data_IF_835061844068
#
_entry.id   IF_835061844068
#
_cell.length_a   1.000
_cell.length_b   1.000
_cell.length_c   1.000
_cell.angle_alpha   90.00
_cell.angle_beta   90.00
_cell.angle_gamma   90.00
#
_symmetry.space_group_name_H-M   'P 1'
#
loop_
_entity.id
_entity.type
_entity.pdbx_description
1 polymer ?
#
# COMPACT_ATOMS: atom_id res chain seq x y z
N UNK A 1 -34.87 -27.90 -25.05
CA UNK A 1 -34.71 -26.68 -25.01
C UNK A 1 -32.84 -26.89 -24.90
N UNK A 2 -32.13 -26.79 -25.43
CA UNK A 2 -30.61 -26.82 -25.26
C UNK A 2 -30.11 -25.24 -25.71
N UNK A 3 -29.52 -24.89 -24.79
CA UNK A 3 -28.95 -23.52 -24.40
C UNK A 3 -27.61 -24.02 -25.17
N UNK A 4 -27.07 -23.92 -25.97
CA UNK A 4 -26.07 -24.03 -26.86
C UNK A 4 -24.96 -23.57 -26.27
N UNK A 5 -23.28 -24.23 -25.45
CA UNK A 5 -22.14 -23.32 -24.41
C UNK A 5 -21.37 -23.32 -26.39
N UNK A 6 -21.54 -22.36 -26.71
CA UNK A 6 -20.44 -21.93 -27.59
C UNK A 6 -20.67 -20.63 -28.15
N UNK A 7 -20.04 -19.62 -27.48
CA UNK A 7 -19.32 -18.67 -28.14
C UNK A 7 -18.56 -17.67 -26.77
N UNK A 8 -18.06 -18.91 -25.79
CA UNK A 8 -17.14 -18.00 -24.76
C UNK A 8 -15.79 -18.31 -25.18
N UNK A 9 -15.22 -19.10 -26.09
CA UNK A 9 -13.97 -19.45 -26.46
C UNK A 9 -13.19 -18.35 -27.69
N UNK A 10 -13.70 -17.38 -28.03
CA UNK A 10 -12.84 -16.13 -28.85
C UNK A 10 -12.81 -14.70 -28.19
N UNK A 11 -12.22 -14.75 -26.88
CA UNK A 11 -12.28 -13.55 -26.59
C UNK A 11 -10.90 -13.63 -26.05
N UNK A 12 -9.94 -12.53 -26.96
CA UNK A 12 -8.19 -12.52 -26.75
C UNK A 12 -7.96 -12.09 -24.99
N UNK A 13 -6.59 -11.61 -25.05
CA UNK A 13 -6.51 -11.63 -23.48
C UNK A 13 -6.62 -10.05 -22.99
N UNK A 14 -7.45 -9.24 -23.73
CA UNK A 14 -7.59 -7.65 -23.78
C UNK A 14 -8.77 -6.93 -23.32
N UNK A 15 -9.88 -7.74 -22.65
CA UNK A 15 -10.48 -7.47 -21.97
C UNK A 15 -10.46 -6.31 -20.85
N UNK A 16 -10.02 -5.08 -21.07
CA UNK A 16 -10.63 -4.17 -19.77
C UNK A 16 -11.61 -4.84 -18.93
N UNK A 17 -10.87 -5.02 -17.63
CA UNK A 17 -11.88 -5.30 -16.72
C UNK A 17 -13.12 -4.29 -16.67
N UNK A 18 -14.24 -4.85 -16.67
CA UNK A 18 -15.57 -4.45 -16.66
C UNK A 18 -15.93 -3.10 -15.66
N UNK A 19 -14.90 -3.25 -14.48
CA UNK A 19 -13.97 -2.23 -12.89
C UNK A 19 -12.87 -1.67 -13.76
N UNK A 20 -13.17 -0.19 -13.62
CA UNK A 20 -12.34 0.83 -13.43
C UNK A 20 -11.30 0.40 -11.95
N UNK A 21 -9.97 -0.43 -12.67
CA UNK A 21 -8.89 -0.43 -11.33
C UNK A 21 -8.55 0.53 -10.29
N UNK A 22 -8.45 -0.25 -9.30
CA UNK A 22 -8.42 1.17 -8.04
C UNK A 22 -7.09 1.89 -8.56
N UNK A 23 -7.08 2.92 -7.86
CA UNK A 23 -5.65 3.76 -7.65
C UNK A 23 -4.81 3.08 -6.48
N UNK A 24 -3.78 2.93 -6.98
CA UNK A 24 -2.12 2.49 -5.77
C UNK A 24 -2.30 3.77 -4.81
N UNK A 25 -2.52 3.96 -3.95
CA UNK A 25 -2.05 5.12 -3.04
C UNK A 25 -1.34 4.49 -1.96
N UNK A 26 -1.15 3.11 -1.88
CA UNK A 26 -0.26 2.84 -0.43
C UNK A 26 1.24 3.32 -1.00
N UNK A 27 1.96 3.80 -0.27
CA UNK A 27 3.25 3.25 -0.05
C UNK A 27 3.57 2.02 -0.61
N UNK A 28 4.59 1.90 -1.60
CA UNK A 28 5.41 0.72 -2.11
C UNK A 28 6.90 1.40 -2.23
N UNK A 29 7.71 0.18 -1.16
CA UNK A 29 9.42 0.86 -1.34
C UNK A 29 9.26 0.35 -2.44
N UNK A 30 10.69 1.36 -2.46
CA UNK A 30 11.27 1.35 -3.68
C UNK A 30 11.90 -0.59 -4.11
N UNK A 31 12.44 -1.14 -3.32
CA UNK A 31 12.90 -2.34 -3.05
C UNK A 31 11.71 -3.41 -3.64
N UNK A 32 10.43 -3.37 -3.81
CA UNK A 32 9.39 -3.80 -3.66
C UNK A 32 9.03 -3.60 -5.17
N UNK A 33 9.06 -2.60 -6.00
CA UNK A 33 9.10 -2.12 -7.31
C UNK A 33 9.52 -3.35 -8.39
N UNK A 34 8.97 -3.80 -9.56
CA UNK A 34 9.30 -5.04 -10.70
C UNK A 34 10.24 -4.28 -11.00
N UNK A 35 11.51 -5.30 -11.21
CA UNK A 35 12.28 -5.23 -11.65
C UNK A 35 12.23 -4.83 -13.26
N UNK A 36 11.41 -5.48 -14.07
CA UNK A 36 11.12 -5.72 -15.46
C UNK A 36 9.81 -5.56 -15.60
N UNK A 37 9.33 -4.50 -16.62
CA UNK A 37 8.03 -3.92 -16.68
C UNK A 37 7.47 -4.33 -18.63
N UNK A 38 6.77 -5.43 -18.92
CA UNK A 38 6.14 -6.00 -20.16
C UNK A 38 5.34 -4.22 -20.29
N UNK A 39 5.53 -3.68 -21.47
CA UNK A 39 4.59 -2.41 -21.34
C UNK A 39 3.50 -2.65 -22.46
N UNK A 40 2.29 -2.80 -22.73
CA UNK A 40 1.58 -3.07 -23.34
C UNK A 40 0.79 -1.69 -23.76
N UNK A 41 1.41 -1.21 -25.56
CA UNK A 41 0.91 -0.45 -26.55
C UNK A 41 0.65 -0.07 -27.83
N UNK A 42 -0.86 -1.33 -27.65
CA UNK A 42 -1.50 -1.00 -28.68
C UNK A 42 -1.93 0.35 -29.72
N UNK A 43 -1.31 0.89 -28.91
CA UNK A 43 -1.32 2.30 -30.21
C UNK A 43 0.04 3.02 -31.01
N UNK A 44 1.33 2.20 -29.83
CA UNK A 44 2.13 2.86 -30.36
C UNK A 44 2.50 3.95 -29.62
N UNK A 45 1.91 4.73 -28.53
CA UNK A 45 2.20 5.89 -28.26
C UNK A 45 3.37 6.24 -27.65
N UNK A 46 4.23 5.34 -27.34
CA UNK A 46 5.61 5.49 -26.93
C UNK A 46 6.30 5.69 -28.13
N UNK A 47 6.26 5.24 -29.12
CA UNK A 47 6.81 5.43 -30.55
C UNK A 47 6.59 6.71 -30.73
N UNK A 48 7.40 7.94 -30.39
CA UNK A 48 7.50 9.53 -31.48
C UNK A 48 7.57 9.09 -32.79
N UNK A 49 6.51 9.20 -33.59
CA UNK A 49 6.15 9.14 -34.68
C UNK A 49 6.83 10.81 -35.04
N UNK A 50 7.76 11.32 -35.94
CA UNK A 50 7.80 12.97 -36.52
C UNK A 50 6.54 13.79 -36.49
N UNK A 51 5.83 12.55 -37.59
CA UNK A 51 4.79 13.27 -38.09
C UNK A 51 3.32 12.82 -38.14
N UNK A 52 3.23 12.19 -36.60
CA UNK A 52 1.99 11.78 -36.36
C UNK A 52 1.26 13.24 -35.44
N UNK A 53 0.46 13.35 -36.11
CA UNK A 53 -0.07 14.32 -34.44
C UNK A 53 -1.06 13.55 -33.72
N UNK A 54 -0.68 13.87 -32.37
CA UNK A 54 -1.60 13.37 -31.16
C UNK A 54 -3.33 13.67 -31.23
N UNK A 55 -3.69 14.19 -32.21
CA UNK A 55 -4.93 13.91 -32.35
C UNK A 55 -5.85 13.44 -32.92
N UNK A 56 -4.71 12.37 -33.87
CA UNK A 56 -5.01 10.59 -34.82
C UNK A 56 -5.79 9.78 -33.94
N UNK A 57 -4.94 10.30 -32.75
CA UNK A 57 -5.46 8.79 -31.68
C UNK A 57 -6.55 8.55 -30.93
N UNK A 58 -7.64 9.55 -31.07
CA UNK A 58 -8.94 9.47 -30.29
C UNK A 58 -10.07 8.32 -31.26
N UNK A 59 -9.84 8.48 -32.51
CA UNK A 59 -10.60 7.64 -33.40
C UNK A 59 -10.87 6.32 -33.84
N UNK A 60 -9.76 5.57 -33.58
CA UNK A 60 -9.57 3.94 -33.57
C UNK A 60 -9.66 3.11 -32.84
N UNK A 61 -10.87 2.36 -33.15
CA UNK A 61 -11.08 1.16 -32.77
C UNK A 61 -9.79 0.17 -32.46
N UNK A 62 -9.49 0.02 -30.83
CA UNK A 62 -8.06 -0.78 -30.87
C UNK A 62 -8.43 -2.14 -30.59
N UNK A 63 -9.04 -2.65 -30.26
CA UNK A 63 -9.73 -3.72 -29.71
C UNK A 63 -9.62 -5.16 -30.96
N UNK A 64 -9.43 -4.52 -31.64
CA UNK A 64 -8.56 -5.41 -33.46
C UNK A 64 -6.95 -5.40 -33.78
N UNK A 65 -6.54 -3.67 -32.89
CA UNK A 65 -5.06 -4.02 -32.99
C UNK A 65 -4.45 -4.55 -32.47
N UNK A 66 -3.46 -5.19 -33.39
CA UNK A 66 -2.23 -6.03 -32.36
C UNK A 66 -1.76 -5.30 -32.09
N UNK A 67 -1.50 -6.26 -30.38
CA UNK A 67 -0.66 -5.33 -29.59
C UNK A 67 0.88 -5.31 -29.86
N UNK A 68 1.29 -4.06 -29.33
CA UNK A 68 2.87 -3.64 -29.57
C UNK A 68 3.15 -4.14 -28.16
N UNK A 69 4.29 -4.79 -27.64
CA UNK A 69 4.86 -4.60 -26.16
C UNK A 69 6.56 -4.30 -26.25
N UNK A 70 6.61 -3.51 -25.49
CA UNK A 70 7.76 -3.00 -25.23
C UNK A 70 8.84 -3.85 -23.68
N UNK A 71 9.89 -4.04 -23.32
CA UNK A 71 10.54 -4.65 -22.17
C UNK A 71 11.53 -3.50 -21.97
N UNK A 72 10.91 -3.21 -20.34
CA UNK A 72 11.74 -1.76 -19.65
C UNK A 72 12.25 -2.38 -18.30
N UNK A 73 13.09 -1.64 -18.06
CA UNK A 73 14.25 -2.21 -16.71
C UNK A 73 14.29 -1.10 -16.32
N UNK A 74 14.43 -1.38 -14.85
CA UNK A 74 14.45 -0.78 -13.71
C UNK A 74 15.67 0.37 -13.59
N UNK A 75 15.82 1.02 -13.15
CA UNK A 75 16.85 1.99 -13.59
C UNK A 75 17.45 2.72 -11.83
N UNK A 76 18.44 2.63 -11.55
CA UNK A 76 18.39 3.06 -10.02
C UNK A 76 19.88 3.82 -9.91
N UNK A 77 20.06 5.03 -9.44
CA UNK A 77 21.10 5.79 -8.65
C UNK A 77 21.48 5.34 -7.90
N UNK A 78 22.84 6.05 -7.46
CA UNK A 78 23.52 5.26 -6.18
C UNK A 78 22.58 5.67 -5.47
N UNK A 79 22.01 6.92 -5.21
CA UNK A 79 20.68 7.32 -4.09
C UNK A 79 20.14 6.18 -3.82
N UNK A 80 19.52 5.66 -5.01
CA UNK A 80 18.17 4.53 -5.47
C UNK A 80 19.00 3.06 -4.90
N UNK A 81 20.04 2.90 -5.09
CA UNK A 81 20.66 1.50 -4.10
C UNK A 81 21.05 1.75 -2.84
N UNK A 82 21.37 2.64 -2.03
CA UNK A 82 21.36 2.73 -0.89
C UNK A 82 20.61 3.12 0.05
N UNK A 83 19.37 3.66 -1.05
CA UNK A 83 17.99 3.59 -0.31
C UNK A 83 17.09 2.26 -0.37
N UNK A 84 17.37 1.35 -1.49
CA UNK A 84 17.02 -0.01 -1.35
C UNK A 84 17.78 -0.54 -0.03
N UNK A 85 18.89 -0.53 0.21
CA UNK A 85 19.57 -1.24 1.44
C UNK A 85 18.87 -0.89 2.80
N UNK A 86 18.77 0.53 2.85
CA UNK A 86 18.44 1.42 3.77
C UNK A 86 16.74 1.10 4.38
N UNK A 87 15.81 1.02 3.33
CA UNK A 87 14.64 0.63 4.16
C UNK A 87 14.15 -1.04 3.98
N UNK A 88 15.74 -1.98 3.65
CA UNK A 88 15.55 -3.04 4.29
C UNK A 88 16.21 -3.51 5.23
N UNK A 89 17.38 -2.44 5.30
CA UNK A 89 17.28 -2.28 7.20
C UNK A 89 16.42 -1.35 7.80
N UNK A 90 15.72 -0.86 8.01
CA UNK A 90 15.17 0.22 8.52
C UNK A 90 13.36 -1.15 8.77
N UNK A 91 12.89 -2.17 7.69
CA UNK A 91 12.24 -2.68 7.60
C UNK A 91 12.22 -3.72 8.45
N UNK A 92 13.79 -4.43 8.80
CA UNK A 92 14.35 -5.87 9.37
C UNK A 92 14.19 -5.34 11.18
N UNK A 93 15.02 -4.04 11.16
CA UNK A 93 14.77 -3.10 12.80
C UNK A 93 13.02 -2.83 13.00
N UNK A 94 12.48 -2.41 12.47
CA UNK A 94 10.82 -2.08 12.54
C UNK A 94 10.31 -3.69 12.81
N UNK A 95 10.33 -4.52 12.17
CA UNK A 95 9.63 -6.31 12.30
C UNK A 95 10.18 -6.45 13.59
N UNK A 96 12.06 -6.42 14.17
CA UNK A 96 12.09 -6.57 15.34
C UNK A 96 11.26 -5.74 16.61
N UNK A 97 11.85 -4.70 16.77
CA UNK A 97 10.95 -3.49 17.59
C UNK A 97 9.39 -4.01 17.78
N UNK A 98 8.99 -4.58 16.47
CA UNK A 98 7.28 -4.44 16.67
C UNK A 98 6.82 -5.97 17.53
N UNK A 99 7.78 -7.03 17.18
CA UNK A 99 8.27 -8.35 17.71
C UNK A 99 8.06 -8.14 19.21
N UNK A 100 9.36 -7.30 19.62
CA UNK A 100 9.51 -6.84 20.72
C UNK A 100 8.44 -5.94 22.06
N UNK A 101 7.95 -5.26 20.95
CA UNK A 101 6.59 -4.47 21.39
C UNK A 101 5.65 -5.55 21.82
N UNK A 102 5.29 -6.37 20.90
CA UNK A 102 4.01 -7.31 21.29
C UNK A 102 4.45 -8.25 22.12
N UNK A 103 5.47 -8.56 23.01
CA UNK A 103 6.33 -9.28 23.91
C UNK A 103 6.69 -8.45 25.08
N UNK A 104 6.64 -7.29 25.28
CA UNK A 104 7.32 -6.16 26.14
C UNK A 104 6.17 -6.38 27.64
N UNK A 105 6.86 -7.10 28.41
CA UNK A 105 5.82 -7.21 29.46
C UNK A 105 5.46 -8.54 29.72
N UNK A 106 5.38 -9.69 28.76
CA UNK A 106 5.15 -11.04 28.91
C UNK A 106 5.88 -11.55 29.55
N UNK A 107 5.68 -12.78 30.06
CA UNK A 107 7.09 -13.71 30.70
C UNK A 107 6.39 -15.24 30.07
N UNK A 108 6.97 -15.16 28.97
CA UNK A 108 6.78 -16.34 28.07
C UNK A 108 7.52 -17.58 28.55
N UNK A 109 6.93 -18.39 29.17
CA UNK A 109 7.87 -20.05 29.75
C UNK A 109 7.98 -20.66 28.78
N UNK A 110 9.14 -21.38 29.15
CA UNK A 110 9.35 -22.46 27.69
C UNK A 110 9.47 -21.99 26.81
N UNK A 111 9.76 -20.71 26.32
CA UNK A 111 10.67 -20.05 24.92
C UNK A 111 11.49 -20.47 24.32
N UNK A 112 12.11 -20.92 24.92
CA UNK A 112 13.44 -21.76 24.01
C UNK A 112 13.19 -22.84 23.85
N UNK A 113 11.84 -23.65 23.34
CA UNK A 113 11.57 -24.91 23.04
C UNK A 113 10.92 -24.68 21.34
N UNK A 114 10.93 -23.02 21.35
CA UNK A 114 10.93 -22.83 19.84
C UNK A 114 11.81 -22.25 19.03
N UNK A 115 12.37 -23.28 18.30
CA UNK A 115 13.60 -23.11 17.23
C UNK A 115 12.83 -21.95 16.03
N UNK A 116 13.61 -20.75 16.16
CA UNK A 116 14.14 -19.84 14.89
C UNK A 116 12.79 -18.56 15.31
N UNK A 117 12.57 -17.75 14.17
CA UNK A 117 11.96 -16.28 14.77
C UNK A 117 10.68 -16.76 14.47
N UNK A 118 9.58 -16.58 15.80
CA UNK A 118 8.61 -16.85 15.71
C UNK A 118 7.93 -15.27 15.94
N UNK A 119 6.38 -14.81 16.01
CA UNK A 119 5.75 -14.19 16.40
C UNK A 119 4.68 -14.55 17.34
N UNK A 120 3.45 -13.79 17.91
CA UNK A 120 2.37 -14.33 18.94
C UNK A 120 1.62 -13.75 18.87
N UNK A 121 0.25 -14.27 19.71
CA UNK A 121 -0.75 -13.18 20.16
C UNK A 121 -1.23 -13.52 21.72
N UNK A 122 -1.74 -12.91 22.54
CA UNK A 122 -2.36 -13.43 23.55
C UNK A 122 -3.74 -13.51 23.56
N UNK A 123 -3.95 -14.71 23.77
CA UNK A 123 -5.48 -14.59 23.67
C UNK A 123 -5.56 -14.90 25.07
N UNK A 124 -6.85 -13.77 25.44
CA UNK A 124 -7.63 -13.35 27.03
C UNK A 124 -7.93 -14.99 27.01
N UNK A 125 -8.40 -15.30 28.62
CA UNK A 125 -8.85 -16.17 29.03
C UNK A 125 -10.40 -16.13 28.37
N UNK A 126 -11.31 -16.99 27.96
CA UNK A 126 -12.57 -17.31 28.01
C UNK A 126 -13.43 -16.73 28.78
N UNK A 127 -13.17 -16.87 30.43
CA UNK A 127 -13.79 -16.80 31.43
C UNK A 127 -12.91 -16.05 32.56
N UNK A 128 -13.58 -14.64 32.87
CA UNK A 128 -13.31 -14.50 34.31
C UNK A 128 -13.41 -13.04 34.80
N UNK A 129 -13.86 -12.67 36.21
CA UNK A 129 -13.86 -11.44 36.63
C UNK A 129 -12.45 -10.73 36.40
N UNK A 130 -12.98 -9.86 36.33
CA UNK A 130 -11.90 -8.58 35.97
C UNK A 130 -10.75 -8.19 36.78
N UNK A 131 -10.82 -8.61 38.28
CA UNK A 131 -10.41 -8.38 39.77
C UNK A 131 -9.72 -9.73 40.65
N UNK A 132 -10.01 -10.87 39.86
CA UNK A 132 -9.71 -12.35 40.22
C UNK A 132 -8.63 -12.98 39.34
N UNK A 133 -7.81 -13.25 40.59
CA UNK A 133 -6.62 -14.23 39.75
C UNK A 133 -7.06 -14.92 39.20
N UNK A 134 -7.17 -15.16 37.55
CA UNK A 134 -7.10 -16.42 36.09
C UNK A 134 -6.09 -16.93 36.25
N UNK A 135 -6.18 -18.00 35.27
CA UNK A 135 -5.40 -19.09 34.90
C UNK A 135 -4.42 -18.68 33.68
N UNK A 136 -3.35 -18.49 33.84
CA UNK A 136 -2.38 -18.08 32.65
C UNK A 136 -2.64 -17.93 31.62
N UNK A 137 -2.96 -16.98 30.34
CA UNK A 137 -3.37 -16.86 29.41
C UNK A 137 -2.44 -17.49 28.09
N UNK A 138 -3.23 -18.14 27.29
CA UNK A 138 -2.60 -18.25 26.04
C UNK A 138 -1.74 -17.28 25.16
N UNK A 139 -0.33 -17.96 24.98
CA UNK A 139 0.23 -16.84 24.00
C UNK A 139 0.25 -18.01 22.83
N UNK A 140 0.04 -17.62 22.00
CA UNK A 140 -0.36 -18.60 20.73
C UNK A 140 0.84 -18.15 19.90
N UNK A 141 1.82 -18.89 19.61
CA UNK A 141 2.59 -18.70 18.83
C UNK A 141 2.78 -19.35 17.36
N UNK A 142 3.20 -18.62 16.65
CA UNK A 142 3.18 -18.91 15.04
C UNK A 142 3.94 -18.35 14.56
N UNK A 143 4.62 -18.89 13.07
CA UNK A 143 5.86 -18.66 12.52
C UNK A 143 5.21 -16.70 12.14
N UNK A 144 6.61 -16.30 11.13
CA UNK A 144 6.02 -14.89 11.22
C UNK A 144 5.62 -14.44 9.62
N UNK A 145 5.40 -13.87 9.54
CA UNK A 145 4.59 -13.27 7.96
C UNK A 145 5.40 -13.63 7.20
N UNK A 146 5.19 -14.47 5.95
CA UNK A 146 6.36 -14.60 5.15
C UNK A 146 6.49 -13.20 4.22
N UNK A 147 8.15 -13.17 4.04
CA UNK A 147 8.56 -12.21 3.33
C UNK A 147 7.99 -11.67 1.96
N UNK A 148 7.95 -10.44 1.64
CA UNK A 148 7.20 -10.31 0.35
C UNK A 148 8.38 -10.30 -0.87
N UNK A 149 7.69 -11.76 -1.50
CA UNK A 149 8.90 -11.47 -2.81
C UNK A 149 8.78 -10.43 -3.54
N UNK A 150 10.00 -10.64 -4.04
CA UNK A 150 10.23 -9.19 -4.92
C UNK A 150 9.88 -9.50 -6.44
N UNK A 151 8.85 -8.73 -7.28
CA UNK A 151 8.45 -8.63 -7.89
C UNK A 151 9.47 -8.78 -9.42
N UNK A 152 9.82 -9.98 -10.17
CA UNK A 152 10.85 -9.26 -11.09
C UNK A 152 10.40 -9.18 -12.23
N UNK A 153 9.00 -9.39 -12.53
CA UNK A 153 8.35 -9.08 -13.90
C UNK A 153 7.03 -8.55 -13.30
N UNK A 154 6.75 -7.46 -14.09
CA UNK A 154 4.89 -7.07 -14.10
C UNK A 154 4.61 -7.05 -15.30
N UNK A 155 3.19 -6.23 -15.52
CA UNK A 155 2.85 -5.95 -16.88
C UNK A 155 2.34 -4.16 -17.05
N UNK A 156 2.35 -3.84 -17.80
CA UNK A 156 2.13 -2.25 -17.81
C UNK A 156 1.25 -2.20 -18.49
N UNK A 157 -0.31 -1.39 -18.83
CA UNK A 157 -0.97 -1.62 -19.85
C UNK A 157 -1.33 0.19 -20.44
N UNK A 158 -1.08 0.51 -21.30
CA UNK A 158 -1.23 1.77 -21.55
C UNK A 158 -2.38 2.08 -22.31
N UNK A 159 -3.34 3.08 -21.96
CA UNK A 159 -4.68 3.09 -22.22
C UNK A 159 -4.13 4.62 -22.78
N UNK A 160 -4.32 5.08 -23.92
CA UNK A 160 -4.23 5.87 -25.02
C UNK A 160 -5.33 7.22 -24.85
N UNK A 161 -6.50 6.43 -24.18
CA UNK A 161 -7.96 7.29 -24.04
C UNK A 161 -7.87 7.78 -23.24
N UNK A 162 -6.40 7.98 -21.96
CA UNK A 162 -6.93 8.12 -20.73
C UNK A 162 -5.53 9.30 -20.17
N UNK A 163 -5.08 9.99 -21.34
CA UNK A 163 -4.53 11.49 -21.61
C UNK A 163 -4.90 12.14 -20.16
N UNK A 164 -4.04 12.51 -18.87
CA UNK A 164 -4.67 12.91 -17.54
C UNK A 164 -4.00 14.54 -17.68
N UNK A 165 -2.48 14.82 -18.02
CA UNK A 165 -1.93 15.84 -18.19
C UNK A 165 -1.47 16.30 -19.70
N UNK A 166 -0.52 16.93 -20.05
CA UNK A 166 0.63 17.95 -20.87
C UNK A 166 1.28 18.62 -20.49
N UNK A 167 2.74 18.39 -20.61
CA UNK A 167 3.84 19.10 -20.29
C UNK A 167 4.79 19.45 -21.48
N UNK A 168 5.37 20.60 -21.54
CA UNK A 168 6.57 20.84 -22.43
C UNK A 168 7.07 19.66 -23.13
N UNK A 169 7.60 18.73 -22.46
CA UNK A 169 8.89 18.03 -22.44
C UNK A 169 8.09 16.46 -22.23
N UNK A 170 6.93 16.26 -21.43
CA UNK A 170 6.39 14.70 -21.29
C UNK A 170 5.13 15.21 -21.08
N UNK A 171 4.25 13.89 -21.49
CA UNK A 171 2.48 13.72 -21.02
C UNK A 171 2.38 12.90 -19.94
N UNK A 172 1.37 12.81 -19.33
CA UNK A 172 0.83 12.19 -17.93
C UNK A 172 -0.27 10.98 -18.62
N UNK A 173 0.01 9.65 -18.76
CA UNK A 173 -0.51 8.90 -18.76
C UNK A 173 -1.14 8.00 -18.09
N UNK A 174 -2.51 7.76 -17.91
CA UNK A 174 -3.29 6.47 -17.21
C UNK A 174 -2.98 5.83 -17.32
N UNK A 175 -2.51 4.83 -16.72
CA UNK A 175 -2.19 3.19 -17.02
C UNK A 175 -2.27 2.11 -16.02
N UNK A 176 -2.70 0.83 -16.41
CA UNK A 176 -2.55 -0.49 -15.61
C UNK A 176 -1.82 -1.33 -15.24
N UNK A 177 -1.50 -0.90 -13.95
CA UNK A 177 0.31 -2.25 -13.58
C UNK A 177 -0.60 -3.02 -12.95
N UNK A 178 -0.33 -4.52 -13.40
CA UNK A 178 -0.39 -6.09 -13.09
C UNK A 178 0.30 -6.38 -12.41
N UNK A 179 -0.20 -6.83 -11.07
CA UNK A 179 1.17 -7.52 -10.18
C UNK A 179 0.80 -8.03 -9.50
N UNK A 180 1.30 -9.59 -9.33
CA UNK A 180 0.74 -10.24 -8.01
C UNK A 180 0.10 -9.45 -6.98
N UNK A 181 -0.86 -10.07 -6.61
CA UNK A 181 -1.40 -9.74 -5.49
C UNK A 181 -1.23 -9.78 -4.23
N UNK A 182 -0.20 -10.65 -3.71
CA UNK A 182 0.27 -10.72 -2.78
C UNK A 182 1.65 -9.69 -2.40
N UNK A 183 1.98 -8.12 -3.46
CA UNK A 183 2.71 -7.43 -3.42
C UNK A 183 1.73 -5.82 -2.37
N UNK A 184 -0.27 -6.53 -2.96
CA UNK A 184 -0.57 -5.47 -2.83
C UNK A 184 -1.43 -5.53 -1.06
N UNK A 185 -1.68 -6.97 -1.20
CA UNK A 185 -2.49 -7.48 0.10
C UNK A 185 -1.87 -8.56 0.46
N UNK A 186 -1.54 -8.12 2.22
CA UNK A 186 -0.49 -8.93 3.37
C UNK A 186 -1.32 -10.55 3.17
N UNK A 187 -0.63 -11.45 3.53
CA UNK A 187 -0.84 -12.66 3.84
C UNK A 187 -1.80 -12.98 5.07
N UNK A 188 -2.90 -13.71 5.24
CA UNK A 188 -3.85 -13.70 6.23
C UNK A 188 -3.40 -15.31 6.89
N UNK A 189 -3.06 -14.63 8.32
CA UNK A 189 -3.55 -15.90 9.32
C UNK A 189 -4.66 -15.92 9.65
N UNK A 190 -5.55 -17.13 9.40
CA UNK A 190 -6.65 -17.33 9.89
C UNK A 190 -7.21 -17.54 11.29
N UNK A 191 -7.81 -16.60 12.39
CA UNK A 191 -7.94 -16.57 13.73
C UNK A 191 -8.52 -17.73 14.13
N UNK A 192 -9.52 -18.39 13.26
CA UNK A 192 -10.63 -19.35 13.20
C UNK A 192 -9.87 -20.41 13.29
N UNK A 193 -8.97 -21.10 12.13
CA UNK A 193 -8.10 -21.83 11.96
C UNK A 193 -7.43 -22.09 13.43
N UNK A 194 -6.58 -20.96 13.22
CA UNK A 194 -5.40 -21.15 14.70
C UNK A 194 -6.40 -21.47 15.89
N UNK A 195 -7.25 -20.85 16.02
CA UNK A 195 -8.40 -20.84 17.51
C UNK A 195 -8.64 -22.72 17.70
N UNK A 196 -9.19 -23.21 16.39
CA UNK A 196 -9.27 -24.38 16.25
C UNK A 196 -8.07 -25.36 16.56
N UNK A 197 -7.08 -25.04 16.01
CA UNK A 197 -5.47 -26.07 16.36
C UNK A 197 -4.98 -25.37 17.72
N UNK A 198 -5.43 -24.51 18.32
CA UNK A 198 -4.87 -24.49 19.38
C UNK A 198 -5.83 -25.44 20.32
N UNK A 199 -6.80 -25.20 19.94
CA UNK A 199 -8.04 -25.87 20.51
C UNK A 199 -8.44 -27.28 20.93
N UNK A 200 -7.58 -28.14 19.92
CA UNK A 200 -7.00 -29.17 19.45
C UNK A 200 -5.70 -29.87 20.24
N UNK A 201 -4.85 -28.76 20.21
CA UNK A 201 -3.27 -29.04 21.02
C UNK A 201 -3.82 -28.72 22.28
N UNK A 202 -4.72 -28.00 23.04
CA UNK A 202 -5.32 -28.35 24.44
C UNK A 202 -5.51 -29.56 24.42
N UNK A 203 -6.86 -29.64 24.03
CA UNK A 203 -7.12 -31.16 24.07
C UNK A 203 -6.13 -32.30 24.32
N UNK A 204 -5.63 -32.51 23.42
CA UNK A 204 -4.61 -33.52 23.24
C UNK A 204 -3.61 -33.16 24.32
N UNK A 205 -3.33 -32.48 24.84
CA UNK A 205 -1.91 -32.13 25.80
C UNK A 205 -2.50 -32.20 27.43
N UNK A 206 -3.88 -31.87 27.72
CA UNK A 206 -4.62 -31.39 28.67
C UNK A 206 -5.64 -32.63 29.24
N UNK A 207 -6.40 -33.43 27.91
CA UNK A 207 -6.91 -33.96 27.88
C UNK A 207 -8.47 -33.13 27.70
N UNK A 208 -9.74 -33.57 27.67
CA UNK A 208 -10.94 -32.76 27.22
C UNK A 208 -11.48 -32.00 28.46
N UNK A 209 -11.52 -32.82 29.65
CA UNK A 209 -11.34 -31.98 30.83
C UNK A 209 -10.62 -31.43 31.44
N UNK A 210 -9.31 -31.14 31.06
CA UNK A 210 -7.86 -30.67 31.93
C UNK A 210 -7.43 -31.48 32.36
N UNK A 211 -7.77 -32.70 33.02
CA UNK A 211 -7.28 -33.45 33.76
C UNK A 211 -5.81 -33.34 33.70
N UNK A 212 -5.02 -33.92 32.51
CA UNK A 212 -4.06 -34.03 32.57
C UNK A 212 -3.21 -32.51 32.58
N UNK A 213 -3.89 -31.61 32.92
CA UNK A 213 -3.22 -30.10 32.42
C UNK A 213 -2.26 -29.83 33.66
N UNK A 214 -1.28 -29.49 32.82
CA UNK A 214 0.36 -29.53 34.23
C UNK A 214 0.06 -28.62 35.14
N UNK A 215 -0.11 -28.01 35.99
CA UNK A 215 -0.06 -27.62 37.36
C UNK A 215 0.07 -26.00 37.49
N UNK A 216 1.39 -26.22 37.02
CA UNK A 216 2.02 -24.58 36.75
C UNK A 216 1.20 -24.00 36.09
N UNK A 217 0.03 -24.60 34.99
CA UNK A 217 -0.84 -23.75 33.87
C UNK A 217 -2.43 -23.97 34.81
N UNK A 218 -2.12 -24.44 36.15
CA UNK A 218 -3.47 -24.49 36.88
C UNK A 218 -3.13 -23.34 38.05
N UNK A 219 -2.23 -22.71 38.47
CA UNK A 219 -2.09 -21.91 39.18
C UNK A 219 -2.66 -20.56 38.51
N UNK A 220 -3.86 -19.97 39.55
CA UNK A 220 -4.23 -18.19 39.10
C UNK A 220 -2.76 -17.72 39.65
N UNK A 221 -2.24 -17.70 38.97
CA UNK A 221 -1.08 -16.54 38.41
C UNK A 221 -1.09 -15.19 38.30
N UNK A 222 -1.95 -14.48 37.64
CA UNK A 222 -2.36 -13.81 36.37
C UNK A 222 -3.22 -12.74 37.05
N UNK A 223 -2.65 -11.64 37.45
CA UNK A 223 -3.29 -10.35 37.83
C UNK A 223 -3.57 -9.51 36.57
N UNK A 224 -4.81 -9.30 35.71
CA UNK A 224 -4.96 -8.00 34.80
C UNK A 224 -5.07 -6.60 35.57
N UNK A 225 -4.14 -6.01 35.19
CA UNK A 225 -3.99 -4.45 35.91
C UNK A 225 -4.32 -3.38 34.61
N UNK A 226 -5.80 -2.45 34.92
CA UNK A 226 -5.37 -1.59 34.49
C UNK A 226 -4.30 -1.31 33.73
N UNK A 227 -3.87 -0.67 32.20
CA UNK A 227 -2.63 -0.08 31.84
C UNK A 227 -3.30 1.28 32.24
N UNK A 228 -2.14 2.22 33.10
CA UNK A 228 -2.40 3.51 33.38
C UNK A 228 -2.97 4.04 31.59
N UNK A 229 -4.03 4.59 31.64
CA UNK A 229 -4.92 4.89 30.87
C UNK A 229 -3.94 6.64 30.48
N UNK A 230 -3.44 6.68 28.82
CA UNK A 230 -3.68 8.20 29.21
C UNK A 230 -4.76 9.08 29.63
N UNK A 231 -4.36 9.96 30.41
CA UNK A 231 -5.56 11.09 30.85
C UNK A 231 -6.05 11.52 29.93
N UNK A 232 -6.83 12.32 29.91
CA UNK A 232 -7.97 12.98 29.00
C UNK A 232 -6.82 13.75 28.47
N UNK A 233 -6.74 14.36 26.79
CA UNK A 233 -6.12 15.77 27.05
C UNK A 233 -7.15 16.85 27.11
N UNK A 234 -6.99 17.95 27.88
CA UNK A 234 -7.94 19.26 27.76
C UNK A 234 -7.68 19.86 26.47
N UNK A 235 -7.87 19.74 25.50
CA UNK A 235 -8.12 21.08 23.86
C UNK A 235 -8.76 22.01 24.34
N UNK A 236 -8.22 22.75 24.67
CA UNK A 236 -8.68 24.62 24.78
C UNK A 236 -8.46 24.81 23.08
N UNK A 237 -9.60 25.03 22.25
CA UNK A 237 -9.68 25.43 21.04
C UNK A 237 -9.84 27.15 21.15
N UNK A 238 -8.33 27.81 21.31
CA UNK A 238 -8.58 29.22 20.75
C UNK A 238 -8.66 29.56 19.54
N UNK A 239 -9.03 28.87 18.25
CA UNK A 239 -8.86 29.31 17.06
C UNK A 239 -10.21 30.37 16.60
N UNK A 240 -10.96 30.12 16.95
CA UNK A 240 -12.23 31.33 16.67
C UNK A 240 -12.71 32.00 17.75
N UNK A 241 -12.83 33.33 17.93
CA UNK A 241 -13.64 34.04 18.82
C UNK A 241 -14.48 34.56 18.18
N UNK A 242 -15.61 33.31 17.57
CA UNK A 242 -17.23 33.71 17.31
C UNK A 242 -17.93 34.15 18.26
N UNK A 243 -17.66 35.37 18.86
CA UNK A 243 -18.60 35.92 20.09
C UNK A 243 -17.94 35.94 21.84
N UNK A 244 -17.75 36.44 22.25
CA UNK A 244 -17.02 36.39 23.64
C UNK A 244 -17.78 35.80 24.81
N UNK A 245 -18.81 34.90 24.43
CA UNK A 245 -19.33 34.16 25.40
C UNK A 245 -19.36 33.02 25.70
N UNK A 246 -18.61 32.04 24.72
CA UNK A 246 -19.15 30.35 24.85
C UNK A 246 -17.59 29.64 23.95
N UNK A 247 -16.66 29.28 25.18
CA UNK A 247 -15.70 28.65 24.83
C UNK A 247 -15.95 27.13 24.81
N UNK A 248 -16.11 26.66 24.18
CA UNK A 248 -16.40 25.13 24.07
C UNK A 248 -15.36 24.23 24.55
N UNK A 249 -15.74 23.42 25.18
CA UNK A 249 -14.28 22.71 25.77
C UNK A 249 -15.28 20.80 25.43
N UNK A 250 -14.02 20.03 24.61
CA UNK A 250 -13.89 19.56 23.94
C UNK A 250 -13.44 18.37 24.97
N UNK A 251 -13.74 17.29 25.63
CA UNK A 251 -13.01 16.65 26.64
C UNK A 251 -13.31 15.21 26.02
N UNK A 252 -11.75 14.79 25.21
CA UNK A 252 -11.40 13.52 24.74
C UNK A 252 -12.43 12.43 25.29
N UNK A 253 -12.96 11.42 25.02
CA UNK A 253 -13.16 10.42 25.50
C UNK A 253 -12.14 9.57 25.84
N UNK A 254 -12.17 9.65 27.28
CA UNK A 254 -10.90 8.75 27.79
C UNK A 254 -10.87 7.37 26.93
N UNK A 255 -9.66 6.77 26.41
CA UNK A 255 -9.39 5.78 25.82
C UNK A 255 -10.56 4.62 26.59
N UNK A 256 -10.74 3.98 25.96
CA UNK A 256 -11.24 2.39 26.42
C UNK A 256 -10.34 1.83 27.46
N UNK A 257 -10.58 1.62 28.69
CA UNK A 257 -9.07 0.98 29.91
C UNK A 257 -8.32 -0.64 28.85
N UNK A 258 -6.97 -0.02 28.56
CA UNK A 258 -6.82 -0.78 28.14
C UNK A 258 -5.76 -1.65 29.29
N UNK A 259 -6.13 -2.97 29.24
CA UNK A 259 -5.60 -4.29 30.51
C UNK A 259 -4.24 -4.53 29.92
N UNK A 260 -3.47 -4.67 30.69
CA UNK A 260 -1.59 -5.33 30.50
C UNK A 260 -2.32 -6.36 31.14
N UNK A 261 -1.93 -7.49 30.93
CA UNK A 261 -1.72 -8.54 31.96
C UNK A 261 0.05 -8.75 32.17
N UNK A 262 0.42 -8.78 33.49
CA UNK A 262 1.98 -9.10 33.43
C UNK A 262 1.86 -10.61 34.12
N UNK A 263 2.72 -11.43 34.53
CA UNK A 263 2.83 -12.70 34.72
C UNK A 263 3.34 -13.71 33.59
N UNK A 264 2.98 -14.86 34.37
CA UNK A 264 3.86 -16.08 33.11
C UNK A 264 2.25 -16.34 32.24
N UNK A 265 2.78 -16.55 30.32
CA UNK A 265 1.98 -16.99 29.69
C UNK A 265 2.26 -18.03 29.07
N UNK A 266 1.04 -19.23 29.18
CA UNK A 266 0.86 -20.43 28.47
C UNK A 266 1.44 -20.38 27.05
N UNK A 267 2.78 -20.60 26.48
CA UNK A 267 2.88 -21.10 24.99
C UNK A 267 2.41 -22.24 24.17
N UNK A 268 1.32 -21.64 23.00
CA UNK A 268 0.67 -23.08 22.80
C UNK A 268 1.15 -22.71 20.94
N UNK A 269 2.22 -23.49 20.28
CA UNK A 269 1.91 -22.87 18.95
C UNK A 269 1.02 -23.93 17.82
N UNK A 270 0.99 -22.59 17.34
CA UNK A 270 0.02 -23.51 15.91
C UNK A 270 0.63 -23.71 14.76
N UNK A 271 -0.05 -24.72 13.82
CA UNK A 271 0.69 -25.47 13.22
C UNK A 271 -0.13 -24.61 11.70
N UNK A 272 -1.04 -23.60 11.98
CA UNK A 272 -1.48 -23.22 10.58
C UNK A 272 -0.77 -22.09 10.15
N UNK A 273 -0.39 -21.90 8.96
CA UNK A 273 -0.01 -21.38 7.91
C UNK A 273 -0.25 -19.87 7.88
N UNK A 274 -0.06 -18.80 7.26
CA UNK A 274 -0.15 -18.05 6.28
C UNK A 274 -0.74 -18.29 5.03
N UNK A 275 -2.05 -17.81 4.84
CA UNK A 275 -2.24 -18.13 3.61
C UNK A 275 -2.57 -16.80 2.71
N UNK A 276 -2.25 -17.75 1.02
CA UNK A 276 -1.91 -16.54 -0.19
C UNK A 276 -2.56 -17.54 -0.80
N UNK A 277 -3.31 -16.77 -2.00
CA UNK A 277 -4.19 -17.88 -3.53
C UNK A 277 -2.60 -18.05 -3.96
N UNK A 278 -1.70 -17.09 -4.39
CA UNK A 278 -0.33 -17.77 -4.94
C UNK A 278 0.49 -19.69 -4.14
N UNK A 279 -0.34 -19.59 -2.72
CA UNK A 279 0.72 -20.65 -2.00
C UNK A 279 -0.89 -21.79 -2.19
N UNK A 280 -2.10 -21.35 -2.02
CA UNK A 280 -3.04 -23.06 -2.13
C UNK A 280 -4.32 -21.72 -1.90
N UNK A 281 -5.40 -22.88 -1.83
CA UNK A 281 -6.70 -21.96 -1.50
C UNK A 281 -6.72 -21.51 -0.11
N UNK A 282 -7.57 -19.99 -0.01
CA UNK A 282 -8.31 -19.85 1.55
C UNK A 282 -8.67 -21.22 1.86
N UNK A 283 -8.78 -21.20 3.60
CA UNK A 283 -9.86 -21.83 4.29
C UNK A 283 -11.71 -21.41 4.24
N UNK A 284 -12.10 -21.99 4.18
CA UNK A 284 -13.68 -21.39 4.24
C UNK A 284 -13.70 -21.02 5.40
N UNK A 285 -13.22 -20.20 6.45
CA UNK A 285 -13.38 -18.98 7.43
C UNK A 285 -13.56 -17.82 6.37
N UNK A 286 -11.56 -18.08 5.93
CA UNK A 286 -11.10 -16.76 5.18
C UNK A 286 -12.31 -16.44 4.01
N UNK A 287 -12.47 -17.65 3.05
CA UNK A 287 -13.38 -17.04 1.67
C UNK A 287 -14.81 -16.97 2.29
N UNK A 288 -15.28 -17.09 3.99
CA UNK A 288 -16.53 -16.35 4.00
C UNK A 288 -16.10 -15.05 4.44
N UNK A 289 -15.47 -14.64 4.91
CA UNK A 289 -15.40 -13.46 5.62
C UNK A 289 -15.16 -12.37 4.57
N UNK A 290 -14.33 -12.64 3.25
CA UNK A 290 -13.63 -11.99 1.91
C UNK A 290 -15.23 -11.99 1.20
N UNK A 291 -16.48 -12.65 1.45
CA UNK A 291 -17.47 -12.51 0.58
C UNK A 291 -18.73 -11.91 1.49
N UNK A 292 -18.95 -11.71 2.92
CA UNK A 292 -19.55 -10.88 3.56
C UNK A 292 -19.24 -9.65 3.30
N UNK A 293 -17.78 -8.97 3.15
CA UNK A 293 -17.40 -7.37 2.77
C UNK A 293 -17.83 -6.80 1.46
N UNK A 294 -18.05 -8.07 0.34
CA UNK A 294 -18.67 -8.02 -0.82
C UNK A 294 -19.90 -7.11 -1.06
N UNK A 295 -20.79 -7.32 -0.39
CA UNK A 295 -22.22 -6.80 -0.29
C UNK A 295 -23.26 -7.72 0.01
N UNK A 296 -23.66 -8.65 0.48
CA UNK A 296 -23.98 -9.47 0.52
C UNK A 296 -25.97 -9.01 1.35
N UNK A 297 -26.25 -7.64 0.77
CA UNK A 297 -27.30 -7.14 1.22
C UNK A 297 -28.27 -8.16 1.03
N UNK A 298 -28.61 -8.58 -0.17
CA UNK A 298 -29.96 -8.85 -1.07
C UNK A 298 -30.10 -9.71 -1.91
N UNK A 299 -29.22 -11.05 -1.29
CA UNK A 299 -29.52 -12.44 -2.09
C UNK A 299 -29.80 -13.69 -1.39
N UNK A 300 -30.82 -14.28 -1.32
CA UNK A 300 -30.95 -15.25 -0.19
C UNK A 300 -29.72 -16.69 -1.02
N UNK A 301 -29.38 -16.22 -1.96
CA UNK A 301 -28.55 -17.41 -2.64
C UNK A 301 -27.00 -16.64 -2.35
N UNK A 302 -25.98 -17.49 -1.48
CA UNK A 302 -24.66 -17.51 -1.71
C UNK A 302 -24.10 -17.51 -3.13
N UNK A 303 -23.63 -16.40 -3.71
CA UNK A 303 -22.57 -16.62 -4.90
C UNK A 303 -21.89 -17.23 -4.88
N UNK A 304 -21.45 -17.84 -6.08
CA UNK A 304 -20.26 -19.04 -6.03
C UNK A 304 -18.95 -18.54 -5.56
N UNK A 305 -18.11 -18.84 -4.66
CA UNK A 305 -16.64 -18.41 -4.42
C UNK A 305 -16.06 -18.26 -5.55
N UNK A 306 -16.23 -16.85 -6.47
CA UNK A 306 -15.00 -16.51 -7.23
C UNK A 306 -13.68 -16.14 -6.41
N UNK A 307 -12.86 -16.68 -6.29
CA UNK A 307 -11.29 -16.36 -5.65
C UNK A 307 -11.09 -14.77 -6.39
N UNK A 308 -10.64 -14.23 -6.01
CA UNK A 308 -10.20 -13.15 -6.88
C UNK A 308 -8.70 -13.57 -7.05
N UNK A 309 -8.44 -13.01 -8.13
CA UNK A 309 -7.37 -13.54 -9.00
C UNK A 309 -6.14 -13.12 -8.34
N UNK A 310 -5.04 -14.36 -8.62
CA UNK A 310 -3.40 -14.32 -7.97
C UNK A 310 -3.01 -13.05 -8.57
N UNK A 311 -3.43 -12.34 -9.44
CA UNK A 311 -2.96 -11.02 -9.72
C UNK A 311 -3.85 -9.74 -9.43
N UNK A 312 -3.48 -8.43 -9.10
CA UNK A 312 -3.91 -7.54 -9.92
C UNK A 312 -3.92 -6.86 -10.26
N UNK A 313 -4.35 -5.88 -10.63
CA UNK A 313 -4.56 -4.74 -11.69
C UNK A 313 -4.68 -2.82 -10.72
N UNK A 314 -3.75 -2.49 -10.50
CA UNK A 314 -4.16 -1.75 -10.06
C UNK A 314 -4.10 0.17 -11.16
N UNK A 315 -4.40 1.27 -10.87
CA UNK A 315 -4.76 2.35 -11.61
C UNK A 315 -3.11 3.19 -11.12
N UNK A 316 -2.24 3.18 -12.12
CA UNK A 316 -1.23 4.82 -11.74
C UNK A 316 -0.85 5.71 -12.90
N UNK A 317 0.07 6.55 -12.55
CA UNK A 317 0.10 7.23 -13.70
C UNK A 317 1.58 6.82 -14.30
N UNK A 318 2.05 7.31 -15.78
CA UNK A 318 2.99 6.73 -16.38
C UNK A 318 3.41 8.19 -16.84
N UNK A 319 4.68 8.61 -16.88
CA UNK A 319 4.91 9.78 -17.42
C UNK A 319 5.95 9.62 -18.41
N UNK A 320 5.89 9.51 -19.87
CA UNK A 320 6.50 9.40 -20.50
C UNK A 320 7.53 10.48 -21.16
N UNK A 321 8.90 10.48 -21.66
CA UNK A 321 9.64 11.57 -21.86
C UNK A 321 10.09 11.48 -23.08
N UNK A 322 10.34 12.56 -24.22
CA UNK A 322 10.82 12.74 -25.63
C UNK A 322 12.30 11.24 -24.93
N UNK A 323 12.97 10.89 -26.02
CA UNK A 323 14.25 10.43 -26.23
C UNK A 323 15.70 11.36 -26.30
N UNK A 324 16.48 11.09 -25.41
CA UNK A 324 17.65 12.20 -25.08
C UNK A 324 17.25 13.21 -24.23
N UNK A 325 16.08 13.28 -23.71
CA UNK A 325 15.53 14.09 -22.58
C UNK A 325 15.75 13.84 -21.17
N UNK A 326 16.79 14.18 -20.64
CA UNK A 326 16.96 13.88 -19.63
C UNK A 326 16.31 14.38 -18.53
N UNK A 327 15.02 15.01 -18.36
CA UNK A 327 14.12 15.42 -17.40
C UNK A 327 13.92 14.60 -16.50
N UNK A 328 12.91 13.29 -17.25
CA UNK A 328 12.98 12.06 -15.99
C UNK A 328 14.11 11.52 -15.55
N UNK A 329 14.97 11.50 -16.02
CA UNK A 329 16.31 10.82 -15.11
C UNK A 329 16.33 11.87 -13.82
N UNK A 330 16.74 12.83 -14.35
CA UNK A 330 17.25 13.73 -13.47
C UNK A 330 15.96 13.64 -12.24
N UNK A 331 14.36 13.85 -12.80
CA UNK A 331 13.15 13.84 -11.75
C UNK A 331 13.70 12.53 -10.94
N UNK A 332 13.95 11.70 -11.42
CA UNK A 332 14.13 10.29 -10.57
C UNK A 332 15.16 10.33 -9.92
N UNK A 333 16.47 10.61 -9.76
CA UNK A 333 17.51 11.07 -9.13
C UNK A 333 17.03 11.88 -8.06
N UNK A 334 16.20 13.03 -7.90
CA UNK A 334 15.70 13.54 -7.05
C UNK A 334 15.14 12.89 -6.00
N UNK A 335 13.73 12.01 -6.60
CA UNK A 335 12.52 10.96 -5.71
C UNK A 335 13.84 10.44 -5.07
N UNK A 336 14.95 9.70 -6.21
CA UNK A 336 15.80 8.35 -5.33
C UNK A 336 16.88 9.54 -3.98
N UNK A 337 17.12 10.59 -3.72
CA UNK A 337 17.45 11.37 -3.23
C UNK A 337 16.49 11.92 -1.91
N UNK A 338 15.43 12.33 -2.29
CA UNK A 338 14.46 13.07 -1.16
C UNK A 338 14.29 12.15 0.02
N UNK A 339 14.29 13.14 1.30
CA UNK A 339 14.38 12.14 2.55
C UNK A 339 12.86 11.69 3.02
N UNK A 340 12.76 10.46 3.24
CA UNK A 340 11.67 9.37 3.44
C UNK A 340 10.32 9.92 3.82
N UNK A 341 10.61 11.69 5.02
CA UNK A 341 9.37 12.05 5.16
C UNK A 341 8.78 13.29 4.43
N UNK A 342 9.07 13.28 3.22
CA UNK A 342 8.20 13.55 1.76
C UNK A 342 7.69 13.04 0.95
N UNK A 343 7.87 11.74 1.54
CA UNK A 343 6.85 10.50 1.05
C UNK A 343 5.65 9.99 2.21
N UNK A 344 5.68 10.66 3.03
CA UNK A 344 4.50 10.47 4.49
C UNK A 344 3.25 10.82 4.28
N UNK A 345 1.89 10.25 4.22
CA UNK A 345 1.17 11.18 4.62
C UNK A 345 0.90 12.10 5.58
N UNK A 346 1.45 12.79 5.84
CA UNK A 346 1.11 13.87 7.34
C UNK A 346 0.05 14.27 7.37
N UNK A 347 -0.76 14.27 8.74
CA UNK A 347 -1.58 14.97 8.90
C UNK A 347 -1.30 16.14 10.13
N UNK A 348 -0.87 17.05 9.37
CA UNK A 348 -0.40 18.23 10.07
C UNK A 348 -0.40 19.47 9.11
N UNK A 349 0.11 20.72 9.24
CA UNK A 349 0.13 22.08 9.07
C UNK A 349 1.94 22.59 9.14
N UNK A 350 2.32 23.23 7.71
CA UNK A 350 2.85 24.10 7.34
C UNK A 350 3.00 25.63 7.99
N UNK A 351 3.69 26.14 8.59
CA UNK A 351 3.40 27.48 8.92
C UNK A 351 4.88 28.56 8.21
N UNK A 352 4.33 29.12 7.09
CA UNK A 352 5.87 29.49 6.41
C UNK A 352 5.68 30.83 6.40
N UNK A 353 6.47 31.33 6.99
CA UNK A 353 6.65 32.96 7.32
C UNK A 353 6.60 33.79 5.89
N UNK A 354 5.96 34.68 5.60
CA UNK A 354 5.29 35.69 6.44
C UNK A 354 3.68 35.00 6.49
N UNK A 355 3.92 33.94 6.40
CA UNK A 355 2.30 33.81 6.89
C UNK A 355 1.53 33.23 8.07
N UNK A 356 1.24 33.37 8.77
CA UNK A 356 1.19 32.46 10.11
C UNK A 356 -0.37 31.94 9.93
N UNK A 357 -1.04 31.62 8.83
CA UNK A 357 -2.00 30.66 8.83
C UNK A 357 -1.75 29.23 8.77
N UNK A 358 -1.76 28.24 9.31
CA UNK A 358 -1.20 26.87 9.13
C UNK A 358 -1.81 26.26 7.81
N UNK A 359 -0.98 25.44 6.75
CA UNK A 359 -1.43 25.27 5.98
C UNK A 359 -1.39 23.38 5.82
N UNK A 360 -2.46 22.99 5.73
CA UNK A 360 -2.38 21.39 5.68
C UNK A 360 -1.31 20.83 4.95
N UNK A 361 -0.51 20.28 5.35
CA UNK A 361 0.57 19.33 4.30
C UNK A 361 0.13 18.25 4.06
N UNK A 362 0.10 17.52 2.75
CA UNK A 362 0.19 16.22 2.68
C UNK A 362 1.73 15.97 2.10
N UNK A 363 1.60 14.79 1.19
CA UNK A 363 3.02 13.99 0.62
C UNK A 363 3.53 14.89 0.07
N UNK A 364 4.16 15.02 -0.01
CA UNK A 364 5.39 16.48 -1.24
C UNK A 364 5.51 15.55 -2.85
N UNK A 365 5.77 14.56 -2.43
CA UNK A 365 6.57 13.64 -3.36
C UNK A 365 5.34 12.04 -3.66
N UNK A 366 5.42 12.07 -4.80
CA UNK A 366 4.25 11.03 -5.02
C UNK A 366 4.66 9.24 -4.15
N UNK A 367 4.05 8.93 -3.62
CA UNK A 367 3.87 7.87 -2.47
C UNK A 367 5.04 6.69 -3.11
N UNK A 368 4.70 6.30 -3.98
CA UNK A 368 5.74 5.47 -4.76
C UNK A 368 6.29 6.26 -6.29
N UNK A 369 7.18 5.33 -6.83
CA UNK A 369 7.91 6.16 -7.90
C UNK A 369 8.92 4.80 -8.52
N UNK A 370 8.86 4.40 -9.91
CA UNK A 370 9.93 3.41 -10.43
C UNK A 370 10.43 4.47 -12.13
N UNK A 371 11.77 4.57 -11.83
CA UNK A 371 11.88 4.59 -13.40
C UNK A 371 12.72 3.51 -14.33
N UNK A 372 12.38 3.81 -15.16
CA UNK A 372 12.50 2.44 -15.95
C UNK A 372 13.47 3.05 -17.74
N UNK A 373 13.55 2.49 -17.85
CA UNK A 373 14.46 2.14 -19.62
C UNK A 373 14.08 0.90 -20.04
N UNK A 374 14.03 1.60 -21.48
CA UNK A 374 13.79 0.53 -22.64
C UNK A 374 14.72 -0.37 -22.42
N UNK A 375 14.61 -2.01 -22.08
CA UNK A 375 15.83 -2.98 -22.71
C UNK A 375 16.57 -2.62 -24.06
N UNK A 376 17.76 -2.71 -24.37
CA UNK A 376 18.71 -2.90 -25.40
C UNK A 376 19.05 -1.68 -25.73
N UNK A 377 18.95 -0.27 -24.85
CA UNK A 377 19.61 0.80 -24.63
C UNK A 377 20.86 1.13 -24.22
N UNK A 378 21.60 -0.27 -25.07
CA UNK A 378 23.03 0.20 -24.68
C UNK A 378 23.91 1.00 -25.41
N UNK A 379 24.93 1.94 -24.43
CA UNK A 379 25.30 2.89 -24.94
C UNK A 379 26.24 2.94 -26.05
N UNK A 380 25.99 2.42 -26.73
CA UNK A 380 27.57 2.23 -27.62
C UNK A 380 27.01 1.68 -28.85
N UNK A 381 25.86 1.61 -29.24
CA UNK A 381 25.18 1.01 -30.80
C UNK A 381 24.81 2.26 -31.68
N UNK A 382 25.42 2.40 -33.19
CA UNK A 382 24.83 3.50 -33.71
C UNK A 382 23.71 3.21 -34.10
N UNK A 383 22.56 3.72 -33.41
CA UNK A 383 21.17 3.54 -33.93
C UNK A 383 20.97 4.39 -35.30
N UNK A 384 20.60 3.00 -36.09
CA UNK A 384 20.70 4.05 -37.75
C UNK A 384 19.34 5.02 -37.51
N UNK A 385 19.56 6.00 -37.90
CA UNK A 385 18.65 7.14 -37.61
C UNK A 385 17.50 7.07 -38.32
N UNK A 386 17.60 6.35 -39.18
CA UNK A 386 16.02 6.03 -40.06
C UNK A 386 15.14 5.23 -39.33
N UNK A 387 15.41 4.68 -37.66
CA UNK A 387 14.67 4.11 -37.33
C UNK A 387 14.28 4.75 -35.99
N UNK A 388 13.55 5.31 -36.57
CA UNK A 388 12.77 6.35 -34.96
C UNK A 388 12.26 5.88 -33.77
N UNK A 389 12.21 4.25 -33.12
CA UNK A 389 11.98 3.95 -32.37
C UNK A 389 12.53 4.47 -31.34
N UNK A 390 11.65 5.94 -30.61
CA UNK A 390 11.50 6.53 -29.68
C UNK A 390 11.54 5.86 -28.57
N UNK A 391 12.33 4.64 -27.80
CA UNK A 391 12.00 4.33 -26.76
C UNK A 391 12.14 5.10 -25.34
N UNK A 392 10.85 5.35 -24.66
CA UNK A 392 10.79 6.25 -23.95
C UNK A 392 11.12 6.20 -22.63
N UNK A 393 11.56 6.70 -21.78
CA UNK A 393 11.93 6.47 -20.52
C UNK A 393 10.39 6.42 -19.91
N UNK A 394 10.23 6.01 -19.07
CA UNK A 394 8.78 5.47 -17.82
C UNK A 394 9.49 5.53 -16.40
N UNK A 395 8.17 6.90 -16.11
CA UNK A 395 8.65 7.43 -14.66
C UNK A 395 7.30 7.11 -14.37
N UNK A 396 6.96 5.57 -13.50
CA UNK A 396 5.82 5.59 -12.86
C UNK A 396 5.66 6.38 -11.59
N UNK A 397 4.17 7.00 -11.07
CA UNK A 397 4.09 7.90 -9.86
C UNK A 397 2.29 7.44 -9.59
N UNK A 398 2.04 7.93 -8.14
CA UNK A 398 0.68 7.72 -7.71
C UNK A 398 -0.22 8.43 -8.49
N UNK A 399 -1.26 8.02 -9.15
CA UNK A 399 -2.67 8.36 -9.90
C UNK A 399 -3.14 9.91 -8.76
N UNK A 400 -1.88 10.99 -8.66
CA UNK A 400 -2.54 11.80 -7.72
C UNK A 400 -3.57 13.12 -9.06
N UNK A 401 -4.84 13.29 -8.66
CA UNK A 401 -6.05 13.74 -9.62
C UNK A 401 -5.40 14.95 -10.11
N UNK A 402 -6.14 15.24 -11.31
CA UNK A 402 -6.24 16.46 -12.36
C UNK A 402 -5.13 17.44 -12.22
N UNK A 403 -4.50 17.85 -13.38
CA UNK A 403 -3.65 18.80 -13.93
C UNK A 403 -4.63 20.02 -13.34
N UNK A 404 -4.03 20.76 -12.46
CA UNK A 404 -4.62 22.14 -11.96
C UNK A 404 -3.95 23.28 -13.00
N UNK A 405 -5.41 24.38 -13.69
CA UNK A 405 -5.39 24.73 -14.73
C UNK A 405 -5.00 26.04 -13.84
N UNK A 406 -3.46 26.91 -13.91
CA UNK A 406 -3.53 28.17 -13.09
C UNK A 406 -4.72 29.43 -13.29
N UNK A 407 -4.98 29.72 -13.95
CA UNK A 407 -5.88 30.54 -14.54
C UNK A 407 -7.29 29.86 -13.63
N UNK A 408 -7.26 28.75 -13.73
CA UNK A 408 -8.96 28.28 -12.91
C UNK A 408 -8.61 28.04 -11.16
N UNK A 409 -7.66 28.37 -10.63
CA UNK A 409 -7.11 27.93 -9.69
C UNK A 409 -7.65 29.36 -8.67
N UNK A 410 -8.83 29.09 -7.61
CA UNK A 410 -9.30 29.85 -6.76
C UNK A 410 -7.67 30.72 -5.82
N UNK A 411 -8.15 31.65 -5.67
CA UNK A 411 -7.59 32.71 -4.27
C UNK A 411 -7.03 31.96 -3.31
N UNK A 412 -7.61 31.37 -2.44
CA UNK A 412 -7.77 30.45 -1.57
C UNK A 412 -6.45 29.23 -2.08
N UNK A 413 -7.04 28.59 -3.24
CA UNK A 413 -5.66 27.32 -3.42
C UNK A 413 -4.37 27.63 -4.17
N UNK A 414 -4.42 29.25 -4.57
CA UNK A 414 -3.39 29.71 -4.82
C UNK A 414 -2.36 30.47 -3.30
N UNK A 415 -3.01 30.72 -2.22
CA UNK A 415 -2.90 31.15 -0.94
C UNK A 415 -2.37 29.84 -0.42
N UNK A 416 -2.78 28.55 -0.64
CA UNK A 416 -2.71 27.08 -0.17
C UNK A 416 -1.19 26.48 -0.64
N UNK A 417 -1.33 26.71 -2.00
CA UNK A 417 0.14 26.01 -2.32
C UNK A 417 1.19 26.70 -2.63
N UNK A 418 1.04 28.20 -2.40
CA UNK A 418 2.63 28.81 -2.24
C UNK A 418 3.20 28.94 -1.51
N UNK A 419 3.10 28.43 -0.50
CA UNK A 419 4.28 28.45 0.71
C UNK A 419 4.69 26.91 0.42
N UNK A 420 4.00 26.15 -0.40
CA UNK A 420 4.90 24.52 -0.53
C UNK A 420 5.76 24.87 -1.51
N UNK A 421 5.65 25.78 -2.80
CA UNK A 421 6.24 26.14 -3.94
C UNK A 421 7.88 26.98 -3.30
N UNK A 422 7.10 27.95 -2.38
CA UNK A 422 8.43 28.30 -1.80
C UNK A 422 9.42 27.69 -0.92
N UNK A 423 8.94 26.69 0.05
CA UNK A 423 9.61 25.75 0.28
C UNK A 423 10.69 24.79 -0.44
N UNK A 424 9.49 24.23 -1.98
CA UNK A 424 10.58 23.56 -2.71
C UNK A 424 11.57 24.70 -3.62
N UNK A 425 11.44 25.75 -3.66
CA UNK A 425 12.32 26.75 -4.19
C UNK A 425 13.27 27.22 -3.45
N UNK A 426 13.12 27.52 -2.13
CA UNK A 426 14.39 27.70 -1.04
C UNK A 426 15.52 26.16 -1.03
N UNK A 427 14.86 25.11 -1.18
CA UNK A 427 15.39 24.46 -1.00
C UNK A 427 16.12 23.65 -2.50
N UNK A 428 15.95 24.23 -3.39
CA UNK A 428 16.85 24.08 -4.85
C UNK A 428 15.58 23.16 -5.05
N UNK A 429 14.76 22.35 -4.96
CA UNK A 429 13.63 21.32 -5.18
C UNK A 429 13.23 21.31 -6.89
N UNK A 430 12.63 22.72 -7.53
CA UNK A 430 11.68 23.04 -8.56
C UNK A 430 11.85 23.12 -9.17
N UNK A 431 13.30 23.12 -10.10
CA UNK A 431 13.39 22.64 -11.15
C UNK A 431 13.02 21.52 -11.88
N UNK A 432 12.90 20.04 -11.20
CA UNK A 432 12.42 18.59 -11.34
C UNK A 432 10.85 18.42 -11.15
N UNK A 433 10.41 19.30 -9.60
CA UNK A 433 9.22 18.97 -9.54
C UNK A 433 7.82 19.22 -10.33
N UNK A 434 7.86 20.18 -11.80
CA UNK A 434 7.14 20.87 -11.93
C UNK A 434 5.22 19.94 -12.20
N UNK A 435 5.23 18.70 -12.17
CA UNK A 435 4.29 17.66 -12.57
C UNK A 435 3.79 17.15 -11.61
N UNK A 436 4.22 16.87 -9.81
CA UNK A 436 3.64 16.05 -9.06
C UNK A 436 3.29 17.10 -8.12
N UNK A 437 3.46 18.33 -8.08
CA UNK A 437 2.78 19.20 -7.18
C UNK A 437 0.93 19.03 -7.76
N UNK A 438 0.36 18.30 -7.70
CA UNK A 438 -0.88 18.67 -7.60
C UNK A 438 -1.72 17.68 -6.87
N UNK A 439 -2.11 18.42 -5.86
CA UNK A 439 -2.53 18.52 -4.55
C UNK A 439 -3.92 17.42 -4.31
N UNK A 440 -4.30 16.56 -3.69
CA UNK A 440 -5.47 15.95 -3.41
C UNK A 440 -6.56 16.78 -2.25
N UNK A 441 -6.94 17.80 -2.63
CA UNK A 441 -8.07 18.44 -2.02
C UNK A 441 -9.38 17.57 -2.04
N UNK A 442 -9.64 16.75 -2.61
CA UNK A 442 -11.21 15.70 -2.46
C UNK A 442 -10.92 14.97 -1.56
N UNK A 443 -9.73 14.45 -1.57
CA UNK A 443 -9.94 13.17 -0.29
C UNK A 443 -9.87 12.59 1.15
N UNK A 444 -9.81 14.41 1.37
CA UNK A 444 -9.99 14.73 2.76
C UNK A 444 -11.66 14.78 2.63
N UNK A 445 -12.35 13.78 3.59
CA UNK A 445 -13.56 13.81 4.05
C UNK A 445 -14.34 15.21 4.28
N UNK A 446 -15.50 15.63 3.59
CA UNK A 446 -16.07 16.43 4.42
C UNK A 446 -16.38 15.52 5.96
N UNK A 447 -15.76 16.94 6.94
CA UNK A 447 -15.86 16.75 7.85
C UNK A 447 -17.18 17.62 8.06
N UNK A 448 -18.45 17.11 8.07
CA UNK A 448 -19.92 17.59 8.29
C UNK A 448 -20.12 16.73 9.41
#
# INVERSE_FOLDING_TARGET
>A
MCFTQRNILRRGPWFHSVYKAPNLQNRLPLRSLPKKLIVHDPRNVLAVHPLRSYKELHEVDWTNTKDVTHVYNMTLSADGRERIEEQSRRDKEQKVLEREKKRKGLIIQDIDQFEGPFDGSVVPPMTGNLHSPVEPPIFVVHDPPPELKVVEVAHLYIDPGQVKGRGNHSMVLCVELEVPRSLLVPDILCYECVMKDVKKTIIERDGEDGSRKDIKWKMKSGVRREAEGRQPVIWRNAMFPVDEHEVEWYISQPPAPRWSYRRPVRPIRTNVGWQNLERGPYCGHVTKRLHVEKGSEWSNKPPPPAPHPPIARVSLAAKPSKMWDPQLEHEARNYQSFPEYFYEHWSGYNVVGPQDDPVPVGALVPQFYGFYTPEGMVDNEVWDRSSYLSLIMLLLVENCVWQMKKDKMSVDEKYHYSPVFRYLFFNDLLTSLFFCFLLRSECASPFH
#
